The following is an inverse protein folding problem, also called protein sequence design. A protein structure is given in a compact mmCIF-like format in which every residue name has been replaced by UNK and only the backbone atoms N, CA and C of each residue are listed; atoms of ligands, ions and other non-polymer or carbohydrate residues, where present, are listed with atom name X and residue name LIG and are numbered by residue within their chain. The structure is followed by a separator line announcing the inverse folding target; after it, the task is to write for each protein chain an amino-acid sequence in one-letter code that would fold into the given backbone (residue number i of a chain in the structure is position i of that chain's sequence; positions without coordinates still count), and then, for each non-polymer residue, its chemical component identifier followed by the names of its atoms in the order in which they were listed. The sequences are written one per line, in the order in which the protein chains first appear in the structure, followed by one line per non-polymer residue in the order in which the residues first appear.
data_IF_655742132181
#
_entry.id   IF_655742132181
#
_cell.length_a   1.000
_cell.length_b   1.000
_cell.length_c   1.000
_cell.angle_alpha   90.00
_cell.angle_beta   90.00
_cell.angle_gamma   90.00
#
_symmetry.space_group_name_H-M   'P 1'
#
loop_
_entity.id
_entity.type
_entity.pdbx_description
1 polymer ?
#
# COMPACT_ATOMS: atom_id res chain seq x y z
N UNK A 1 -5.81 -10.45 13.68
CA UNK A 1 -4.49 -9.60 13.02
C UNK A 1 -3.94 -10.21 12.03
N UNK A 2 -4.00 -8.54 11.53
CA UNK A 2 -3.47 -8.42 9.60
C UNK A 2 -2.55 -9.74 8.89
N UNK A 3 -2.78 -10.71 8.43
CA UNK A 3 -1.95 -11.91 7.86
C UNK A 3 -1.42 -11.71 6.74
N UNK A 4 -1.28 -10.21 6.36
CA UNK A 4 -0.71 -10.28 4.78
C UNK A 4 0.41 -9.63 5.29
N UNK A 5 1.69 -9.72 4.19
CA UNK A 5 3.16 -9.56 4.39
C UNK A 5 2.92 -8.19 3.50
N UNK A 6 4.03 -7.12 4.19
CA UNK A 6 3.65 -6.26 3.49
C UNK A 6 3.84 -6.08 1.91
N UNK A 7 4.34 -7.03 1.26
CA UNK A 7 4.27 -7.23 -0.53
C UNK A 7 2.75 -7.05 -0.98
N UNK A 8 2.00 -8.26 -0.18
CA UNK A 8 0.48 -8.31 -0.26
C UNK A 8 -0.02 -7.08 -0.67
N UNK A 9 0.28 -6.32 0.76
CA UNK A 9 -0.40 -4.65 1.23
C UNK A 9 -0.22 -3.68 0.11
N UNK A 10 0.89 -3.82 -0.23
CA UNK A 10 1.63 -3.02 -1.41
C UNK A 10 1.01 -3.71 -2.95
N UNK A 11 1.00 -4.62 -3.12
CA UNK A 11 -0.24 -4.79 -4.23
C UNK A 11 -1.52 -4.85 -4.26
N UNK A 12 -1.93 -4.75 -2.96
CA UNK A 12 -3.40 -4.55 -3.09
C UNK A 12 -3.49 -2.60 -3.40
N UNK A 13 -2.97 -2.20 -2.75
CA UNK A 13 -2.88 -0.55 -2.82
C UNK A 13 -2.53 -0.33 -4.31
N UNK A 14 -1.60 -0.97 -4.73
CA UNK A 14 -0.89 -0.48 -6.27
C UNK A 14 -2.44 -0.64 -7.33
N UNK A 15 -3.05 -2.27 -6.95
CA UNK A 15 -4.18 -2.23 -8.06
C UNK A 15 -5.43 -1.72 -7.57
N UNK A 16 -5.42 -1.23 -6.18
CA UNK A 16 -6.99 -0.23 -5.91
C UNK A 16 -6.32 1.48 -6.97
N UNK A 17 -5.36 1.82 -6.53
CA UNK A 17 -4.65 3.19 -7.01
C UNK A 17 -4.70 3.32 -8.62
N UNK A 18 -4.21 2.13 -9.01
CA UNK A 18 -3.52 2.12 -10.50
C UNK A 18 -2.24 3.13 -10.09
N UNK A 19 -1.68 3.58 -9.29
CA UNK A 19 -0.67 4.35 -9.03
C UNK A 19 1.16 3.47 -9.60
N UNK A 20 2.27 4.28 -10.26
CA UNK A 20 3.08 3.63 -10.53
C UNK A 20 4.18 3.92 -8.68
N UNK A 21 4.82 2.95 -9.23
CA UNK A 21 5.90 2.46 -7.62
C UNK A 21 6.58 4.07 -7.43
N UNK A 22 6.80 4.84 -7.96
CA UNK A 22 7.28 6.11 -7.94
C UNK A 22 6.48 6.92 -6.56
N UNK A 23 5.21 6.89 -7.34
CA UNK A 23 3.99 8.05 -6.47
C UNK A 23 3.50 6.85 -5.74
N UNK A 24 3.52 5.87 -5.01
CA UNK A 24 3.11 5.03 -4.08
C UNK A 24 4.34 5.57 -3.11
N UNK A 25 5.97 5.56 -3.37
CA UNK A 25 6.81 5.76 -2.63
C UNK A 25 6.84 7.13 -2.08
N UNK A 26 6.38 8.47 -2.72
CA UNK A 26 6.24 9.69 -2.91
C UNK A 26 4.91 9.31 -1.20
N UNK A 27 3.94 8.57 -1.92
CA UNK A 27 3.24 8.80 -0.53
C UNK A 27 3.65 8.30 0.33
N UNK A 28 3.97 6.78 0.52
CA UNK A 28 4.27 6.26 1.84
C UNK A 28 5.56 6.47 2.24
N UNK A 29 6.45 8.05 2.17
CA UNK A 29 7.44 8.49 2.50
C UNK A 29 8.60 7.37 2.13
N UNK A 30 8.78 6.72 1.25
CA UNK A 30 9.84 6.00 0.82
C UNK A 30 10.47 6.36 -0.75
N UNK A 31 11.39 5.40 -1.21
CA UNK A 31 12.53 5.57 -2.48
C UNK A 31 11.68 4.85 -3.27
N UNK A 32 11.27 5.10 -4.51
CA UNK A 32 10.40 3.81 -5.41
C UNK A 32 11.50 2.74 -5.22
N UNK A 33 12.74 2.41 -5.30
CA UNK A 33 13.32 1.34 -5.16
C UNK A 33 12.60 0.31 -4.08
N UNK A 34 12.93 0.93 -2.93
CA UNK A 34 12.48 0.91 -1.83
C UNK A 34 10.74 -0.35 -2.05
N UNK A 35 9.98 0.66 -2.48
CA UNK A 35 8.70 -0.13 -3.04
C UNK A 35 9.13 -1.06 -3.98
N UNK A 36 10.03 -1.16 -4.99
CA UNK A 36 10.20 -2.08 -5.47
C UNK A 36 10.61 -3.58 -4.80
N UNK A 37 11.44 -2.97 -4.05
CA UNK A 37 12.03 -4.35 -3.44
C UNK A 37 10.95 -5.34 -1.94
N UNK A 38 10.25 -4.22 -1.50
CA UNK A 38 8.59 -4.66 -0.86
C UNK A 38 7.99 -5.65 -1.81
N UNK A 39 7.19 -4.95 -3.37
CA UNK A 39 6.76 -5.41 -4.42
C UNK A 39 7.70 -6.97 -4.50
N UNK A 40 8.70 -7.52 -4.63
CA UNK A 40 9.44 -8.08 -4.42
C UNK A 40 9.57 -9.11 -3.73
N UNK A 41 9.09 -9.02 -2.40
CA UNK A 41 9.01 -9.39 -1.02
C UNK A 41 10.86 -9.95 -0.07
N UNK A 42 11.55 -8.75 -0.89
CA UNK A 42 12.75 -8.92 0.05
C UNK A 42 12.51 -7.51 1.20
N UNK A 43 13.35 -7.85 1.96
CA UNK A 43 12.60 -7.79 3.90
C UNK A 43 12.91 -6.74 4.34
N UNK A 44 12.96 -5.44 3.57
CA UNK A 44 14.24 -4.24 4.07
C UNK A 44 12.53 -3.10 4.06
N UNK A 45 11.76 -4.22 4.63
CA UNK A 45 10.12 -2.86 5.02
C UNK A 45 10.10 -2.76 6.96
N UNK A 46 10.56 -1.66 6.74
CA UNK A 46 11.02 -0.69 8.29
C UNK A 46 9.55 -0.51 8.80
N UNK A 47 9.17 -0.80 9.97
CA UNK A 47 7.75 -0.68 10.72
C UNK A 47 7.36 0.30 10.37
N UNK A 48 7.90 1.82 10.71
CA UNK A 48 7.60 3.22 9.69
C UNK A 48 6.54 2.88 8.24
N UNK A 49 7.41 2.28 7.79
CA UNK A 49 7.00 2.15 6.34
C UNK A 49 5.49 1.21 6.26
N UNK A 50 5.77 0.35 6.66
CA UNK A 50 4.74 -0.90 7.35
C UNK A 50 3.56 0.14 7.76
N UNK A 51 3.60 0.45 8.81
CA UNK A 51 2.65 1.44 9.40
C UNK A 51 1.88 2.70 8.22
N UNK A 52 2.52 3.13 7.83
CA UNK A 52 2.32 4.08 6.20
C UNK A 52 1.49 3.34 5.34
N UNK A 53 1.91 2.18 4.90
CA UNK A 53 1.11 1.22 3.89
C UNK A 53 0.03 1.18 4.91
N UNK A 54 -0.32 0.35 6.03
CA UNK A 54 -1.37 0.58 6.69
C UNK A 54 -2.24 1.27 6.55
N UNK A 55 -1.91 2.02 7.46
CA UNK A 55 -2.77 3.79 6.99
C UNK A 55 -3.61 3.78 5.93
N UNK A 56 -2.60 4.05 4.90
CA UNK A 56 -3.25 4.54 3.39
C UNK A 56 -4.22 3.20 2.82
N UNK A 57 -3.89 2.16 3.30
CA UNK A 57 -4.77 1.05 2.86
C UNK A 57 -5.68 0.87 3.32
N UNK A 58 -6.25 1.57 4.86
CA UNK A 58 -7.49 1.97 5.42
C UNK A 58 -8.16 2.97 5.00
N UNK A 59 -7.41 4.03 4.46
CA UNK A 59 -7.90 5.35 4.11
C UNK A 59 -8.49 4.92 2.52
N UNK A 60 -8.18 3.99 1.73
CA UNK A 60 -8.38 3.77 0.38
C UNK A 60 -9.85 2.92 0.29
N UNK A 61 -9.71 1.68 1.61
CA UNK A 61 -11.16 1.20 1.90
C UNK A 61 -12.11 1.44 2.47
N UNK A 62 -11.96 2.82 3.30
CA UNK A 62 -12.95 3.93 3.79
C UNK A 62 -13.39 4.75 2.79
N UNK A 63 -12.61 5.08 1.39
CA UNK A 63 -13.26 5.74 0.27
C UNK A 63 -13.97 4.40 -0.63
N UNK A 64 -13.84 3.30 -1.25
CA UNK A 64 -14.12 2.53 -1.68
C UNK A 64 -15.78 2.14 -0.61
N UNK A 65 -15.99 1.81 0.47
CA UNK A 65 -17.22 1.82 1.12
C UNK A 65 -17.92 2.64 1.10
N UNK A 66 -17.74 3.94 1.12
CA UNK A 66 -18.18 5.64 1.18
C UNK A 66 -18.79 5.65 -0.70
N UNK A 67 -17.68 4.60 -1.34
CA UNK A 67 -18.16 4.92 -2.69
C UNK A 67 -20.22 4.40 -3.50
N UNK A 68 -20.39 3.33 -1.83
CA UNK A 68 -21.67 2.56 -2.02
C UNK A 68 -23.27 3.32 -2.31
N UNK A 69 -23.32 3.93 -3.22
CA UNK A 69 -24.61 4.08 -4.07
C UNK A 69 -24.97 3.20 -4.93
N UNK A 70 -26.19 2.82 -5.44
CA UNK A 70 -26.67 1.90 -6.47
C UNK A 70 -25.81 0.76 -7.58
N UNK A 71 -26.09 -0.37 -7.47
CA UNK A 71 -27.31 -1.27 -8.43
C UNK A 71 -27.97 -2.17 -7.38
#
# INVERSE_FOLDING_TARGET
MNTLTPSQLLAEIKALTKLGEKAIGDRIGCSQPTVNRILNGQSDCKSSTLMAILQWREELRAVQNSGETVA
#
